data_IF_321034838782
#
_entry.id   IF_321034838782
#
_cell.length_a   1.000
_cell.length_b   1.000
_cell.length_c   1.000
_cell.angle_alpha   90.00
_cell.angle_beta   90.00
_cell.angle_gamma   90.00
#
_symmetry.space_group_name_H-M   'P 1'
#
loop_
_entity.id
_entity.type
_entity.pdbx_description
1 polymer ?
#
# COMPACT_ATOMS: atom_id res chain seq x y z
N UNK A 1 -1.52 17.87 22.88
CA UNK A 1 -1.15 17.14 21.61
C UNK A 1 -1.97 17.28 20.12
N UNK A 2 -1.16 17.47 19.00
CA UNK A 2 -2.07 17.86 17.84
C UNK A 2 -2.67 16.72 17.28
N UNK A 3 -4.01 16.82 16.62
CA UNK A 3 -4.58 15.41 16.11
C UNK A 3 -3.56 14.77 15.23
N UNK A 4 -2.25 14.99 14.79
CA UNK A 4 -1.22 14.49 13.57
C UNK A 4 -0.17 13.78 14.86
N UNK A 5 -0.29 14.59 16.12
CA UNK A 5 1.05 13.78 16.72
C UNK A 5 0.25 12.76 17.43
N UNK A 6 -1.18 12.97 17.88
CA UNK A 6 -2.09 12.06 18.40
C UNK A 6 -2.16 10.69 17.61
N UNK A 7 -2.40 11.01 16.51
CA UNK A 7 -2.48 9.56 15.29
C UNK A 7 -0.81 9.14 15.47
N UNK A 8 -0.06 10.12 14.94
CA UNK A 8 1.67 8.93 15.01
C UNK A 8 1.85 8.45 16.11
N UNK A 9 1.79 8.65 17.44
CA UNK A 9 1.70 8.02 18.68
C UNK A 9 0.54 6.73 18.91
N UNK A 10 -0.52 6.70 18.28
CA UNK A 10 -1.37 5.87 17.81
C UNK A 10 -0.66 4.61 16.59
N UNK A 11 0.04 5.10 15.84
CA UNK A 11 0.83 4.31 15.00
C UNK A 11 1.98 3.66 15.28
N UNK A 12 2.38 4.61 16.73
CA UNK A 12 3.64 3.79 17.04
C UNK A 12 3.48 2.69 18.27
N UNK A 13 1.98 2.64 18.81
CA UNK A 13 1.36 1.68 19.71
C UNK A 13 1.40 0.71 18.42
N UNK A 14 0.74 0.69 17.54
CA UNK A 14 0.44 -0.62 16.67
C UNK A 14 1.41 -1.13 16.35
N UNK A 15 2.50 -0.46 15.56
CA UNK A 15 3.85 -0.86 15.17
C UNK A 15 4.41 -1.79 16.43
N UNK A 16 4.72 -1.21 18.02
CA UNK A 16 5.09 -1.96 18.59
C UNK A 16 4.45 -3.01 18.91
N UNK A 17 3.22 -3.14 18.60
CA UNK A 17 1.86 -4.54 19.04
C UNK A 17 2.34 -5.51 18.06
N UNK A 18 2.57 -4.81 16.75
CA UNK A 18 2.62 -5.81 15.81
C UNK A 18 4.24 -6.35 15.89
N UNK A 19 5.09 -6.06 16.25
CA UNK A 19 6.70 -6.36 16.37
C UNK A 19 6.25 -7.05 18.14
N UNK A 20 5.93 -7.08 19.01
CA UNK A 20 5.51 -7.81 20.13
C UNK A 20 4.62 -9.44 19.74
N UNK A 21 3.53 -9.23 19.09
CA UNK A 21 3.03 -10.36 18.42
C UNK A 21 3.76 -11.60 17.54
N UNK A 22 4.55 -10.16 16.70
CA UNK A 22 5.18 -11.35 15.48
C UNK A 22 6.73 -11.84 16.43
N UNK A 23 7.04 -11.41 17.65
CA UNK A 23 8.07 -12.14 18.60
C UNK A 23 7.55 -13.19 19.16
N UNK A 24 6.51 -13.13 19.20
CA UNK A 24 5.59 -14.16 20.23
C UNK A 24 5.36 -15.07 19.30
N UNK A 25 4.96 -15.06 17.93
CA UNK A 25 4.69 -16.63 16.83
C UNK A 25 6.23 -17.20 16.77
N UNK A 26 6.96 -16.17 16.20
CA UNK A 26 8.95 -16.61 16.52
C UNK A 26 9.01 -17.62 17.24
N UNK A 27 9.02 -16.99 18.74
CA UNK A 27 8.96 -18.33 19.94
C UNK A 27 8.32 -19.55 20.15
N UNK A 28 6.97 -19.47 19.37
CA UNK A 28 6.46 -20.49 19.43
C UNK A 28 6.90 -21.80 18.53
N UNK A 29 7.88 -21.15 17.48
CA UNK A 29 7.85 -21.83 16.37
C UNK A 29 7.09 -21.95 15.35
N UNK A 30 7.48 -22.52 14.17
CA UNK A 30 6.62 -23.30 13.15
C UNK A 30 6.51 -22.97 11.75
N UNK A 31 6.22 -23.28 10.86
CA UNK A 31 6.40 -22.65 9.41
C UNK A 31 6.29 -21.11 9.54
N UNK A 32 5.68 -20.17 9.69
CA UNK A 32 5.72 -18.88 9.78
C UNK A 32 6.76 -18.66 10.28
N UNK A 33 7.94 -18.88 11.12
CA UNK A 33 8.62 -18.32 12.05
C UNK A 33 9.67 -17.04 11.12
N UNK A 34 10.45 -17.54 9.77
CA UNK A 34 11.12 -16.65 9.16
C UNK A 34 9.92 -15.55 8.48
N UNK A 35 8.71 -15.57 8.38
CA UNK A 35 8.13 -14.59 7.79
C UNK A 35 7.49 -13.29 9.26
N UNK A 36 7.85 -14.09 9.93
CA UNK A 36 7.07 -13.22 11.36
C UNK A 36 8.56 -12.31 11.89
N UNK A 37 9.53 -13.18 11.68
CA UNK A 37 10.82 -12.51 11.72
C UNK A 37 10.90 -11.43 11.21
N UNK A 38 10.67 -11.32 9.88
CA UNK A 38 10.91 -10.20 8.93
C UNK A 38 9.90 -9.17 9.04
N UNK A 39 8.54 -9.17 9.79
CA UNK A 39 7.67 -8.25 9.94
C UNK A 39 8.01 -8.13 11.96
N UNK A 40 8.92 -8.63 12.33
CA UNK A 40 9.01 -8.03 13.49
C UNK A 40 10.38 -7.22 13.29
N UNK A 41 11.28 -7.64 12.36
CA UNK A 41 12.15 -6.38 12.00
C UNK A 41 11.76 -5.33 11.60
N UNK A 42 11.00 -4.93 10.28
CA UNK A 42 9.86 -4.12 9.91
C UNK A 42 9.40 -3.35 10.67
N UNK A 43 8.73 -4.01 11.91
CA UNK A 43 7.98 -3.41 13.20
C UNK A 43 9.27 -2.91 14.20
N UNK A 44 10.03 -2.76 13.83
CA UNK A 44 11.07 -2.01 14.68
C UNK A 44 11.94 -0.41 13.85
N UNK A 45 11.55 -0.89 12.63
CA UNK A 45 12.27 0.27 11.92
C UNK A 45 11.06 1.14 12.02
N UNK A 46 9.27 0.48 11.42
CA UNK A 46 8.69 1.61 11.14
C UNK A 46 8.31 2.34 13.06
N UNK A 47 8.72 1.56 13.99
CA UNK A 47 8.37 2.27 15.67
C UNK A 47 9.26 3.27 15.51
N UNK A 48 10.06 3.22 14.78
CA UNK A 48 11.77 4.11 14.86
C UNK A 48 11.35 5.20 13.65
N UNK A 49 10.94 5.24 12.27
CA UNK A 49 10.10 6.05 11.77
C UNK A 49 9.21 6.89 12.57
N UNK A 50 8.62 6.34 13.31
CA UNK A 50 6.81 7.17 14.39
C UNK A 50 7.61 7.74 15.19
N UNK A 51 8.42 7.65 15.66
CA UNK A 51 9.34 8.45 16.66
C UNK A 51 9.61 7.46 17.92
N UNK A 52 9.14 5.99 18.16
CA UNK A 52 8.70 5.65 19.23
C UNK A 52 7.75 5.99 19.77
N UNK A 53 7.32 4.95 20.97
CA UNK A 53 6.25 5.03 21.61
C UNK A 53 6.34 5.98 23.10
N UNK A 54 5.46 7.00 23.50
CA UNK A 54 5.68 7.41 24.42
C UNK A 54 5.73 6.82 25.94
N UNK A 55 7.05 6.53 26.80
CA UNK A 55 6.87 5.70 28.01
C UNK A 55 6.46 6.64 29.24
N UNK A 56 5.57 5.53 29.79
CA UNK A 56 5.70 6.87 31.63
C UNK A 56 6.53 7.36 32.06
N UNK A 57 6.44 8.15 33.12
CA UNK A 57 7.71 8.01 33.44
C UNK A 57 8.37 7.35 34.59
N UNK A 58 9.61 6.78 34.60
CA UNK A 58 9.94 5.60 35.30
C UNK A 58 9.95 5.76 36.62
N UNK A 59 9.72 7.11 37.19
CA UNK A 59 9.72 7.16 38.90
C UNK A 59 8.09 7.27 39.31
N UNK A 60 6.99 7.25 38.27
CA UNK A 60 5.88 8.34 38.36
C UNK A 60 5.78 9.27 38.15
N UNK A 61 4.53 9.61 37.40
CA UNK A 61 4.24 11.27 37.00
C UNK A 61 4.47 11.82 38.02
N UNK A 62 4.69 13.43 37.42
CA UNK A 62 5.03 14.48 38.48
C UNK A 62 3.23 14.67 38.79
N UNK A 63 3.23 15.00 40.13
CA UNK A 63 1.72 15.51 40.93
C UNK A 63 1.28 16.23 40.16
N UNK A 64 -0.48 15.68 39.22
CA UNK A 64 -1.06 16.85 38.58
C UNK A 64 -0.84 16.16 37.15
N UNK A 65 -0.57 15.45 36.62
CA UNK A 65 0.16 14.61 35.80
C UNK A 65 -0.50 13.17 34.92
N UNK A 66 -1.18 13.18 34.47
CA UNK A 66 -1.90 11.58 33.98
C UNK A 66 -0.50 10.86 33.51
N UNK A 67 0.03 9.09 34.06
CA UNK A 67 0.85 8.26 33.52
C UNK A 67 0.32 7.49 32.30
N UNK A 68 0.95 7.56 31.04
CA UNK A 68 0.43 6.97 30.12
C UNK A 68 -0.08 5.48 30.42
N UNK A 69 -0.83 5.22 29.75
CA UNK A 69 -1.27 3.79 29.24
C UNK A 69 -0.23 2.94 28.94
N UNK A 70 0.60 1.77 29.44
CA UNK A 70 1.20 1.20 29.34
C UNK A 70 1.20 0.73 27.53
N UNK A 71 2.11 0.44 27.15
CA UNK A 71 2.18 0.07 25.26
C UNK A 71 1.84 -2.02 25.69
N UNK A 72 0.39 -1.89 24.79
CA UNK A 72 -0.15 -3.10 24.70
C UNK A 72 1.00 -4.13 24.20
N UNK A 73 0.93 -5.28 24.71
CA UNK A 73 2.20 -5.82 24.00
C UNK A 73 1.43 -7.67 24.11
N UNK A 74 1.61 -8.19 22.83
CA UNK A 74 0.90 -9.94 22.95
C UNK A 74 1.39 -11.12 24.01
N UNK A 75 0.50 -11.42 24.12
CA UNK A 75 0.35 -12.58 25.35
C UNK A 75 1.77 -13.23 24.44
N UNK A 76 2.25 -14.09 25.29
CA UNK A 76 3.49 -15.22 25.10
C UNK A 76 3.12 -16.48 23.98
N UNK A 77 1.59 -16.61 24.34
CA UNK A 77 0.75 -17.58 23.54
C UNK A 77 0.23 -17.10 22.37
N UNK A 78 0.58 -15.65 21.67
CA UNK A 78 0.19 -15.18 20.64
C UNK A 78 0.63 -15.94 19.28
N UNK A 79 -0.53 -16.06 18.43
CA UNK A 79 -0.74 -17.30 17.33
C UNK A 79 -0.21 -15.92 15.77
N UNK A 80 0.14 -17.08 14.66
CA UNK A 80 -0.20 -16.27 13.60
C UNK A 80 -1.25 -15.86 13.21
N UNK A 81 -2.47 -16.20 13.55
CA UNK A 81 -3.94 -15.67 13.47
C UNK A 81 -4.13 -13.94 14.41
N UNK A 82 -3.13 -13.83 15.87
CA UNK A 82 -3.34 -12.91 16.00
C UNK A 82 -2.40 -12.06 15.76
N UNK A 83 -1.24 -12.48 14.88
CA UNK A 83 -0.51 -11.51 13.82
C UNK A 83 -0.95 -10.66 12.47
N UNK A 84 -1.81 -11.50 12.38
CA UNK A 84 -2.75 -11.39 10.96
C UNK A 84 -3.69 -10.19 11.82
N UNK A 85 -4.52 -10.41 12.62
CA UNK A 85 -5.23 -9.71 13.32
C UNK A 85 -4.43 -8.18 13.48
N UNK A 86 -3.61 -7.89 14.39
CA UNK A 86 -2.55 -7.08 14.27
C UNK A 86 -2.21 -6.49 13.24
N UNK A 87 -1.94 -6.84 12.10
CA UNK A 87 -1.71 -6.36 10.84
C UNK A 87 -3.10 -5.50 10.23
N UNK A 88 -3.89 -6.31 10.33
CA UNK A 88 -5.22 -5.47 10.02
C UNK A 88 -5.66 -4.38 10.65
N UNK A 89 -5.58 -4.53 12.05
CA UNK A 89 -5.76 -3.56 12.85
C UNK A 89 -5.00 -2.61 12.83
N UNK A 90 -3.67 -2.78 12.52
CA UNK A 90 -2.77 -1.71 12.14
C UNK A 90 -3.08 -0.86 10.92
N UNK A 91 -3.24 -1.92 9.72
CA UNK A 91 -3.46 -1.29 8.31
C UNK A 91 -5.02 -0.28 8.72
N UNK A 92 -5.84 -0.69 8.95
CA UNK A 92 -6.94 0.05 9.32
C UNK A 92 -6.72 1.41 10.04
N UNK A 93 -5.71 1.39 11.31
CA UNK A 93 -5.79 2.75 12.30
C UNK A 93 -4.79 3.22 11.06
N UNK A 94 -3.52 3.21 9.73
CA UNK A 94 -2.89 3.91 9.37
C UNK A 94 -4.27 4.66 8.21
N UNK A 95 -5.21 3.98 7.47
CA UNK A 95 -6.38 4.25 7.18
C UNK A 95 -7.08 5.77 7.41
N UNK A 96 -7.32 5.33 8.76
CA UNK A 96 -8.31 6.51 9.35
C UNK A 96 -7.55 7.90 9.92
N UNK A 97 -5.95 7.28 10.43
CA UNK A 97 -4.99 8.79 10.27
C UNK A 97 -4.49 9.47 8.99
N UNK A 98 -4.51 8.39 7.77
CA UNK A 98 -4.21 8.84 6.66
C UNK A 98 -5.74 9.70 6.08
N UNK A 99 -6.81 9.74 6.73
CA UNK A 99 -8.11 10.14 6.17
C UNK A 99 -7.90 11.75 6.90
N UNK A 100 -7.34 11.93 8.14
CA UNK A 100 -7.45 12.89 9.06
C UNK A 100 -6.02 13.86 8.96
N UNK A 101 -5.00 13.09 8.64
CA UNK A 101 -3.82 13.88 8.80
C UNK A 101 -3.67 15.32 7.94
N UNK A 102 -3.36 16.07 8.70
CA UNK A 102 -2.88 17.88 8.38
C UNK A 102 -1.73 18.09 7.05
N UNK A 103 -0.59 17.12 8.49
CA UNK A 103 0.60 17.21 8.01
C UNK A 103 1.09 15.92 6.38
N UNK A 104 1.66 16.72 5.74
CA UNK A 104 1.86 15.57 4.52
C UNK A 104 3.35 14.68 5.12
N UNK A 105 3.83 14.82 5.89
CA UNK A 105 4.69 13.87 6.65
C UNK A 105 4.11 12.38 7.01
N UNK A 106 2.92 12.74 8.12
CA UNK A 106 2.52 11.91 8.85
C UNK A 106 1.20 11.32 7.31
N UNK A 107 0.79 11.98 6.63
CA UNK A 107 -0.09 11.36 5.43
C UNK A 107 1.02 10.27 4.88
N UNK A 108 2.05 10.62 3.71
CA UNK A 108 3.35 9.82 3.85
C UNK A 108 3.47 8.18 4.68
N UNK A 109 4.00 8.71 6.22
CA UNK A 109 4.31 7.80 7.10
C UNK A 109 2.74 7.31 6.93
N UNK A 110 1.71 7.61 7.14
CA UNK A 110 0.17 6.42 7.36
C UNK A 110 -0.06 5.69 6.00
N UNK A 111 0.32 6.09 4.54
CA UNK A 111 0.20 5.70 3.37
C UNK A 111 1.12 5.15 3.23
N UNK A 112 2.36 4.14 3.81
CA UNK A 112 3.47 3.69 3.68
C UNK A 112 3.38 2.39 4.74
N UNK A 113 2.88 2.72 5.70
CA UNK A 113 2.26 1.99 6.89
C UNK A 113 1.39 1.11 6.60
N UNK A 114 0.61 1.55 5.48
CA UNK A 114 -0.38 1.01 5.59
C UNK A 114 -0.54 -0.26 4.40
N UNK A 115 0.21 -0.11 3.37
CA UNK A 115 0.62 -0.78 2.27
C UNK A 115 1.77 -1.89 3.08
N UNK A 116 2.70 -1.92 3.48
CA UNK A 116 3.27 -2.38 4.19
C UNK A 116 2.90 -3.30 5.00
N UNK A 117 2.00 -2.77 5.79
CA UNK A 117 0.83 -3.39 6.66
C UNK A 117 0.30 -4.95 6.12
N UNK A 118 -0.54 -4.51 5.26
CA UNK A 118 -1.71 -4.68 4.41
C UNK A 118 -0.59 -5.77 3.58
N UNK A 119 0.28 -5.96 3.10
CA UNK A 119 1.33 -6.63 1.97
C UNK A 119 2.13 -8.01 3.47
N UNK A 120 2.34 -7.67 3.89
CA UNK A 120 2.29 -8.46 5.50
C UNK A 120 1.30 -9.82 5.85
N UNK A 121 0.12 -8.62 6.34
CA UNK A 121 -1.28 -9.56 6.07
C UNK A 121 -1.48 -10.67 5.44
N UNK A 122 -0.94 -10.07 3.96
CA UNK A 122 -2.06 -10.76 2.73
C UNK A 122 -0.59 -12.12 2.58
N UNK A 123 0.28 -11.90 2.98
CA UNK A 123 1.99 -12.76 2.43
C UNK A 123 1.41 -14.12 4.45
N UNK A 124 0.85 -13.73 5.70
CA UNK A 124 0.49 -14.52 6.02
C UNK A 124 -1.00 -15.31 5.91
N UNK A 125 -1.85 -14.72 5.53
CA UNK A 125 -3.22 -14.75 5.11
C UNK A 125 -3.56 -14.25 3.85
N UNK A 126 -3.79 -15.42 2.63
CA UNK A 126 -4.07 -15.22 1.19
C UNK A 126 -5.27 -14.70 1.33
N UNK A 127 -5.94 -13.49 0.98
CA UNK A 127 -6.83 -13.47 0.70
C UNK A 127 -7.33 -12.60 1.82
N UNK A 128 -6.59 -12.14 2.63
CA UNK A 128 -7.16 -11.58 4.14
C UNK A 128 -7.27 -10.15 3.90
N UNK A 129 -7.01 -9.47 2.81
CA UNK A 129 -7.00 -7.75 2.66
C UNK A 129 -8.28 -7.53 1.60
N UNK A 130 -9.01 -6.74 2.30
CA UNK A 130 -9.96 -6.45 1.40
C UNK A 130 -9.57 -4.49 1.18
N UNK A 131 -9.56 -4.54 -0.07
CA UNK A 131 -8.91 -3.17 -0.82
C UNK A 131 -9.61 -3.00 -2.30
N UNK A 132 -9.98 -1.85 -2.22
CA UNK A 132 -10.43 -1.42 -3.80
C UNK A 132 -9.53 -1.21 -4.35
N UNK A 133 -9.37 -1.90 -6.00
CA UNK A 133 -8.69 -1.04 -7.16
C UNK A 133 -8.94 0.14 -7.19
N UNK A 134 -8.86 0.74 -8.04
CA UNK A 134 -9.41 2.23 -8.49
C UNK A 134 -10.31 2.17 -9.82
N UNK A 135 -11.56 2.34 -9.98
CA UNK A 135 -12.62 1.60 -10.88
C UNK A 135 -13.43 3.39 -11.44
N UNK A 136 -13.72 2.47 -12.13
CA UNK A 136 -14.40 3.74 -13.12
C UNK A 136 -15.62 4.88 -11.91
N UNK A 137 -16.43 4.04 -11.06
CA UNK A 137 -17.21 4.76 -10.42
C UNK A 137 -16.89 5.72 -9.15
N UNK A 138 -15.65 4.91 -8.93
CA UNK A 138 -14.35 6.00 -8.05
C UNK A 138 -13.63 6.93 -9.01
N UNK A 139 -13.83 7.30 -10.10
CA UNK A 139 -12.58 8.23 -10.44
C UNK A 139 -13.77 8.84 -11.36
N UNK A 140 -14.04 9.92 -10.14
CA UNK A 140 -14.83 11.29 -10.08
C UNK A 140 -14.59 12.15 -10.92
N UNK A 141 -13.01 12.75 -11.04
CA UNK A 141 -12.42 13.54 -10.94
C UNK A 141 -11.30 13.43 -12.08
N UNK A 142 -10.67 14.17 -13.04
CA UNK A 142 -9.64 13.68 -13.86
C UNK A 142 -7.92 13.03 -12.91
N UNK A 143 -7.86 11.97 -13.17
CA UNK A 143 -6.37 11.68 -12.52
C UNK A 143 -5.08 12.39 -13.13
N UNK A 144 -4.51 12.76 -12.49
CA UNK A 144 -2.93 13.57 -12.37
C UNK A 144 -2.77 12.96 -13.47
N UNK A 145 -1.25 13.23 -14.36
CA UNK A 145 -1.23 13.61 -16.24
C UNK A 145 -0.37 12.09 -15.62
N UNK A 146 0.88 11.80 -14.54
CA UNK A 146 1.46 10.44 -14.52
C UNK A 146 0.68 8.83 -14.19
N UNK A 147 -0.38 9.83 -13.56
CA UNK A 147 -1.38 8.55 -13.15
C UNK A 147 -1.77 7.61 -14.40
N UNK A 148 -2.74 8.64 -15.07
CA UNK A 148 -3.45 8.47 -16.54
C UNK A 148 -2.76 7.83 -17.38
N UNK A 149 -1.05 8.13 -17.09
CA UNK A 149 0.15 7.46 -18.36
C UNK A 149 0.06 6.13 -17.44
N UNK A 150 0.16 6.10 -16.63
CA UNK A 150 0.67 4.40 -15.56
C UNK A 150 -0.89 3.55 -16.45
N UNK A 151 -2.06 4.10 -15.95
CA UNK A 151 -3.29 2.97 -16.36
C UNK A 151 -3.49 2.82 -17.75
N UNK A 152 -3.19 4.10 -18.83
CA UNK A 152 -3.00 3.78 -20.19
C UNK A 152 -2.08 2.66 -21.01
N UNK A 153 -0.74 2.64 -19.98
CA UNK A 153 0.22 1.72 -20.00
C UNK A 153 0.04 0.45 -19.59
N UNK A 154 -0.88 -0.04 -18.73
CA UNK A 154 -0.94 -1.11 -18.36
C UNK A 154 -1.91 -1.81 -18.88
N UNK A 155 -3.14 -1.13 -19.50
CA UNK A 155 -4.00 -1.16 -20.78
C UNK A 155 -3.12 -1.98 -22.04
N UNK A 156 -2.68 -1.10 -22.60
CA UNK A 156 -1.88 -1.14 -23.86
C UNK A 156 -1.02 -2.50 -23.48
N UNK A 157 -0.49 -2.76 -22.38
CA UNK A 157 1.05 -4.31 -22.15
C UNK A 157 0.11 -5.20 -21.84
N UNK A 158 -1.21 -4.89 -20.85
CA UNK A 158 -2.16 -6.07 -20.61
C UNK A 158 -2.89 -6.62 -22.12
N UNK A 159 -3.03 -5.46 -22.98
CA UNK A 159 -3.62 -6.47 -24.14
C UNK A 159 -2.69 -7.13 -25.27
N UNK A 160 -1.03 -6.64 -25.21
CA UNK A 160 -0.42 -6.92 -25.30
C UNK A 160 0.32 -8.90 -25.08
N UNK A 161 0.45 -8.52 -23.67
CA UNK A 161 0.64 -9.97 -23.04
C UNK A 161 -0.35 -11.20 -23.20
N UNK A 162 -1.86 -10.51 -23.27
CA UNK A 162 -2.70 -11.40 -23.64
C UNK A 162 -2.35 -11.95 -24.63
N UNK A 163 -2.45 -11.05 -25.79
CA UNK A 163 -2.31 -11.68 -27.14
C UNK A 163 -1.18 -12.10 -27.41
N UNK A 164 0.52 -12.26 -26.82
CA UNK A 164 0.85 -13.07 -26.73
C UNK A 164 1.17 -14.24 -26.09
N UNK A 165 0.32 -14.80 -24.51
CA UNK A 165 -0.12 -15.33 -24.17
C UNK A 165 -1.02 -16.87 -24.21
N UNK A 166 -1.04 -16.87 -25.78
CA UNK A 166 -2.13 -18.30 -25.70
C UNK A 166 -1.94 -18.80 -25.34
N UNK A 167 -0.99 -19.68 -25.36
CA UNK A 167 -0.63 -20.84 -24.25
C UNK A 167 -0.98 -21.03 -23.23
N UNK A 168 -0.55 -19.62 -22.82
CA UNK A 168 -0.70 -19.60 -21.06
C UNK A 168 -2.48 -18.80 -20.43
N UNK A 169 -3.78 -19.94 -20.85
CA UNK A 169 -4.58 -19.20 -20.34
C UNK A 169 -5.01 -18.15 -19.12
N UNK A 170 -4.10 -18.72 -17.97
CA UNK A 170 -3.67 -18.04 -16.82
C UNK A 170 -3.28 -16.92 -17.12
N UNK A 171 -1.64 -16.64 -17.08
CA UNK A 171 -1.51 -15.15 -17.97
C UNK A 171 -2.41 -14.43 -18.88
N UNK A 172 -2.95 -14.99 -19.66
CA UNK A 172 -4.14 -14.78 -20.52
C UNK A 172 -5.04 -13.71 -19.87
N UNK A 173 -5.59 -14.75 -18.60
CA UNK A 173 -7.24 -13.97 -18.07
C UNK A 173 -6.70 -12.78 -17.70
N UNK A 174 -5.77 -13.33 -16.47
CA UNK A 174 -5.26 -11.90 -15.70
C UNK A 174 -4.66 -11.03 -16.37
N UNK A 175 -4.08 -10.81 -17.56
CA UNK A 175 -3.75 -9.45 -18.51
C UNK A 175 -5.14 -9.24 -19.37
N UNK A 176 -6.20 -10.01 -19.39
CA UNK A 176 -7.13 -9.45 -19.71
C UNK A 176 -8.02 -8.44 -18.50
N UNK A 177 -7.64 -9.09 -17.72
CA UNK A 177 -8.51 -8.38 -16.09
C UNK A 177 -8.22 -6.88 -16.22
N UNK A 178 -6.75 -7.12 -15.85
CA UNK A 178 -5.91 -5.91 -15.73
C UNK A 178 -6.08 -4.99 -16.50
N UNK A 179 -6.49 -5.37 -17.81
CA UNK A 179 -6.13 -3.74 -19.21
C UNK A 179 -7.97 -3.54 -19.21
N UNK A 180 -8.81 -4.25 -18.85
CA UNK A 180 -10.11 -3.94 -19.17
C UNK A 180 -10.50 -2.96 -17.95
N UNK A 181 -10.00 -3.72 -16.47
CA UNK A 181 -9.63 -2.51 -15.47
C UNK A 181 -9.22 -1.36 -15.98
N UNK A 182 -7.97 -1.06 -16.66
CA UNK A 182 -7.32 -0.08 -16.69
C UNK A 182 -7.85 0.54 -17.72
N UNK A 183 -8.53 0.42 -18.60
CA UNK A 183 -9.61 0.55 -19.57
C UNK A 183 -10.59 1.59 -19.13
N UNK A 184 -10.96 1.29 -18.13
CA UNK A 184 -12.44 1.87 -17.47
C UNK A 184 -12.11 2.77 -16.86
N UNK A 185 -10.52 2.67 -15.92
CA UNK A 185 -10.56 4.32 -14.91
C UNK A 185 -9.57 4.91 -16.40
N UNK A 186 -9.09 5.04 -17.46
CA UNK A 186 -8.85 5.69 -18.67
C UNK A 186 -10.43 6.54 -19.20
N UNK A 187 -10.81 5.60 -18.95
CA UNK A 187 -12.31 6.78 -19.47
C UNK A 187 -13.22 7.23 -18.80
N UNK A 188 -13.00 6.27 -17.60
CA UNK A 188 -13.79 7.26 -16.40
C UNK A 188 -12.68 8.59 -16.31
N UNK A 189 -11.80 8.79 -16.28
CA UNK A 189 -10.53 9.86 -16.28
C UNK A 189 -10.69 11.16 -17.36
N UNK A 190 -10.74 10.64 -18.39
CA UNK A 190 -11.23 11.26 -20.04
C UNK A 190 -12.33 12.11 -19.66
N UNK A 191 -13.53 11.39 -19.37
CA UNK A 191 -14.91 11.79 -18.90
C UNK A 191 -15.10 12.57 -18.07
N UNK A 192 -14.04 12.68 -16.74
CA UNK A 192 -14.17 13.42 -15.78
C UNK A 192 -13.81 15.12 -15.80
N UNK A 193 -12.95 15.24 -17.02
CA UNK A 193 -11.75 15.99 -17.48
C UNK A 193 -12.87 16.67 -18.67
N UNK A 194 -13.91 15.90 -18.95
CA UNK A 194 -14.61 16.77 -20.30
C UNK A 194 -13.57 16.36 -22.04
N UNK A 195 -13.69 16.96 -22.72
CA UNK A 195 -13.28 16.02 -23.73
C UNK A 195 -11.49 16.53 -23.84
N UNK A 196 -11.41 15.03 -24.26
CA UNK A 196 -9.45 15.13 -24.37
C UNK A 196 -8.72 16.35 -25.12
N UNK A 197 -9.78 17.01 -26.28
CA UNK A 197 -9.33 18.26 -26.93
C UNK A 197 -9.65 19.76 -25.68
N UNK A 198 -10.43 19.45 -24.98
CA UNK A 198 -10.21 20.62 -23.85
C UNK A 198 -8.72 20.54 -22.99
N UNK A 199 -8.02 19.34 -23.02
CA UNK A 199 -6.57 19.47 -22.19
C UNK A 199 -5.56 19.89 -23.33
N UNK A 200 -4.54 20.97 -22.41
CA UNK A 200 -3.59 21.51 -23.49
C UNK A 200 -2.69 20.37 -23.69
N UNK A 201 -2.55 19.25 -23.61
CA UNK A 201 -1.19 18.38 -23.68
C UNK A 201 -2.52 16.48 -23.53
N UNK A 202 -2.09 15.89 -24.17
CA UNK A 202 -2.58 14.43 -23.55
C UNK A 202 -1.80 13.63 -23.18
N UNK A 203 -1.18 13.09 -22.08
CA UNK A 203 0.01 12.39 -21.46
C UNK A 203 -0.09 10.84 -21.55
N UNK A 204 -1.33 10.48 -22.84
CA UNK A 204 -1.14 8.98 -23.05
C UNK A 204 -0.20 8.98 -24.53
N UNK A 205 0.81 8.14 -24.45
CA UNK A 205 1.41 7.58 -25.71
C UNK A 205 1.06 6.85 -26.89
N UNK A 206 1.42 7.38 -28.16
CA UNK A 206 0.57 6.39 -29.12
C UNK A 206 1.51 5.10 -29.34
N UNK A 207 2.43 4.52 -28.45
CA UNK A 207 3.30 3.81 -28.27
C UNK A 207 3.77 3.03 -26.76
N UNK A 208 3.83 2.12 -26.21
CA UNK A 208 4.30 1.96 -24.59
C UNK A 208 5.81 1.22 -24.77
N UNK A 209 7.33 1.64 -24.20
CA UNK A 209 7.87 0.55 -23.97
C UNK A 209 8.21 -0.58 -22.61
N UNK A 210 9.31 -0.73 -22.19
CA UNK A 210 9.39 -1.72 -21.50
C UNK A 210 9.31 -0.53 -19.74
N UNK A 211 8.61 -1.02 -18.80
CA UNK A 211 8.72 -0.21 -18.09
C UNK A 211 9.99 -0.07 -17.15
N UNK A 212 10.52 1.12 -16.15
CA UNK A 212 11.88 1.11 -16.01
C UNK A 212 11.96 0.00 -15.19
N UNK A 213 13.01 -0.63 -14.88
CA UNK A 213 13.29 -2.16 -14.19
C UNK A 213 12.59 -3.28 -14.15
N UNK A 214 11.90 -3.20 -15.68
CA UNK A 214 11.75 -5.01 -16.37
C UNK A 214 13.41 -5.53 -16.63
N UNK A 215 12.98 -7.19 -16.33
CA UNK A 215 14.55 -7.56 -16.91
C UNK A 215 14.41 -7.89 -18.42
N UNK A 216 13.75 -7.67 -19.25
CA UNK A 216 14.03 -7.73 -20.50
C UNK A 216 13.03 -6.27 -21.60
N UNK A 217 14.01 -5.97 -22.38
CA UNK A 217 13.19 -4.96 -22.92
C UNK A 217 12.40 -5.62 -24.11
N UNK A 218 12.04 -6.69 -24.62
CA UNK A 218 12.30 -7.53 -25.67
C UNK A 218 10.69 -7.69 -25.79
N UNK A 219 9.70 -8.33 -24.61
CA UNK A 219 8.60 -8.88 -24.81
C UNK A 219 7.75 -8.44 -23.39
N UNK A 220 6.82 -8.37 -23.22
CA UNK A 220 5.54 -7.83 -22.65
C UNK A 220 5.44 -9.74 -21.52
N UNK A 221 5.63 -9.20 -20.00
CA UNK A 221 5.51 -10.62 -19.57
C UNK A 221 4.71 -9.89 -17.88
N UNK A 222 4.28 -10.94 -17.56
CA UNK A 222 4.08 -10.69 -15.81
C UNK A 222 4.91 -9.83 -15.39
N UNK A 223 6.44 -10.20 -15.58
CA UNK A 223 6.85 -8.91 -14.65
C UNK A 223 6.88 -7.46 -15.27
N UNK A 224 6.87 -7.11 -16.35
CA UNK A 224 6.06 -6.08 -16.89
C UNK A 224 5.07 -5.48 -16.09
N UNK A 225 3.75 -6.51 -16.41
CA UNK A 225 2.82 -5.60 -15.49
C UNK A 225 2.56 -5.85 -14.01
N UNK A 226 3.69 -6.53 -13.42
CA UNK A 226 4.29 -6.12 -12.25
C UNK A 226 5.08 -4.77 -11.73
N UNK A 227 5.19 -4.57 -12.88
CA UNK A 227 6.63 -3.19 -12.88
C UNK A 227 5.29 -2.09 -12.45
N UNK A 228 4.67 -2.05 -13.52
CA UNK A 228 3.63 -1.21 -13.64
C UNK A 228 2.54 -0.94 -12.51
N UNK A 229 1.77 -2.33 -11.95
CA UNK A 229 1.26 -2.20 -10.60
C UNK A 229 1.81 -1.30 -9.93
N UNK A 230 3.52 -1.74 -9.53
CA UNK A 230 3.96 -0.96 -8.70
C UNK A 230 4.35 0.41 -8.87
N UNK A 231 4.20 0.58 -9.80
CA UNK A 231 4.58 2.53 -10.44
C UNK A 231 2.98 2.96 -9.65
N UNK A 232 1.87 2.07 -10.60
CA UNK A 232 0.62 2.60 -10.21
C UNK A 232 0.62 3.19 -8.38
N UNK A 233 0.68 1.63 -7.80
CA UNK A 233 1.03 2.06 -6.38
C UNK A 233 1.65 3.65 -5.61
N UNK A 234 2.75 3.77 -6.36
CA UNK A 234 3.89 5.06 -5.96
C UNK A 234 2.56 6.45 -6.25
N UNK A 235 1.84 6.23 -7.42
CA UNK A 235 1.20 7.47 -7.84
C UNK A 235 -0.07 7.60 -7.05
N UNK A 236 -1.12 6.14 -6.93
CA UNK A 236 -1.78 6.08 -5.94
C UNK A 236 -1.22 7.00 -4.78
N UNK A 237 -0.30 6.43 -3.70
CA UNK A 237 0.27 6.98 -2.90
C UNK A 237 0.35 8.20 -2.64
N UNK A 238 1.08 8.96 -3.88
CA UNK A 238 1.04 10.06 -4.00
C UNK A 238 0.01 11.05 -4.05
N UNK A 239 -1.33 10.43 -4.70
CA UNK A 239 -2.67 11.06 -4.78
C UNK A 239 -3.18 11.12 -3.37
N UNK A 240 -2.97 10.17 -2.81
CA UNK A 240 -3.69 10.34 -1.35
C UNK A 240 -2.75 11.24 -0.35
N UNK A 241 -1.43 11.17 -0.46
CA UNK A 241 -0.48 11.86 0.64
C UNK A 241 -1.38 13.41 0.14
N UNK A 242 -1.32 13.84 -0.97
CA UNK A 242 -1.62 15.35 -1.65
C UNK A 242 -2.77 15.64 -1.62
N UNK A 243 -3.93 15.05 -1.58
CA UNK A 243 -5.23 15.06 -1.71
C UNK A 243 -5.73 15.22 -0.31
N UNK A 244 -7.32 15.08 -0.76
CA UNK A 244 -7.71 15.30 0.58
C UNK A 244 -9.46 14.59 0.98
N UNK A 245 -9.98 14.36 1.64
CA UNK A 245 -11.65 13.74 1.71
C UNK A 245 -11.71 12.36 1.26
N UNK A 246 -12.73 11.94 0.06
CA UNK A 246 -12.92 10.77 0.04
C UNK A 246 -11.97 10.28 -0.68
N UNK A 247 -11.26 11.16 -1.82
CA UNK A 247 -10.39 11.18 -3.01
C UNK A 247 -9.07 10.52 -2.35
N UNK A 248 -8.64 11.04 -1.24
CA UNK A 248 -7.60 10.43 -0.15
C UNK A 248 -7.91 9.09 -0.21
N UNK A 249 -8.96 8.57 0.36
CA UNK A 249 -9.36 7.31 0.89
C UNK A 249 -9.40 6.41 -0.54
N UNK A 250 -9.99 7.19 -1.63
CA UNK A 250 -10.07 6.03 -2.81
C UNK A 250 -8.66 5.61 -2.95
N UNK A 251 -7.79 6.62 -3.00
CA UNK A 251 -6.36 6.51 -3.65
C UNK A 251 -5.49 6.31 -3.15
N UNK A 252 -5.66 5.79 -1.57
CA UNK A 252 -5.18 4.77 -0.57
C UNK A 252 -5.70 3.68 -0.55
N UNK A 253 -6.91 3.68 -1.11
CA UNK A 253 -7.32 2.10 -1.42
C UNK A 253 -6.71 1.05 -2.72
N UNK A 254 -6.35 2.44 -3.64
CA UNK A 254 -6.30 1.90 -4.94
C UNK A 254 -4.34 1.70 -4.91
N UNK A 255 -3.69 2.59 -4.18
CA UNK A 255 -2.09 1.79 -3.52
C UNK A 255 -2.01 0.38 -3.45
N UNK A 256 -3.30 0.21 -2.10
CA UNK A 256 -2.86 -1.34 -1.80
C UNK A 256 -3.20 -2.06 -2.30
N UNK A 257 -4.61 -2.00 -3.45
CA UNK A 257 -4.84 -3.00 -4.18
C UNK A 257 -3.88 -3.09 -5.15
N UNK A 258 -3.48 -1.93 -5.38
CA UNK A 258 -2.04 -1.76 -6.72
C UNK A 258 -1.38 -2.73 -6.14
N UNK A 259 -0.34 -2.43 -5.21
CA UNK A 259 0.53 -3.22 -4.09
C UNK A 259 0.02 -4.92 -4.08
N UNK A 260 -0.72 -5.31 -4.17
CA UNK A 260 -1.41 -6.80 -4.27
C UNK A 260 -1.39 -7.18 -5.60
N UNK A 261 -2.04 -6.25 -6.34
CA UNK A 261 -1.70 -6.59 -8.31
C UNK A 261 -0.07 -6.90 -8.09
N UNK A 262 0.88 -5.93 -8.22
CA UNK A 262 2.31 -6.21 -8.13
C UNK A 262 2.64 -7.65 -7.45
N UNK A 263 2.31 -7.70 -6.38
CA UNK A 263 3.24 -8.51 -5.43
C UNK A 263 2.68 -10.12 -6.13
N UNK A 264 1.30 -10.42 -6.32
CA UNK A 264 0.71 -11.31 -7.41
C UNK A 264 1.98 -12.07 -9.01
N UNK A 265 1.92 -10.75 -9.07
CA UNK A 265 2.49 -10.62 -10.51
C UNK A 265 4.39 -11.35 -10.23
N UNK A 266 4.69 -11.37 -8.83
CA UNK A 266 6.16 -11.62 -8.24
C UNK A 266 6.77 -10.58 -8.07
N UNK A 267 6.17 -9.47 -8.31
CA UNK A 267 7.00 -8.06 -8.15
C UNK A 267 6.85 -7.79 -7.15
N UNK A 268 8.11 -7.30 -5.97
CA UNK A 268 7.88 -6.58 -4.42
C UNK A 268 7.96 -4.98 -4.86
N UNK A 269 7.28 -4.60 -3.97
CA UNK A 269 6.74 -3.35 -3.30
C UNK A 269 8.27 -2.74 -2.02
N UNK A 270 9.04 -2.85 -2.79
CA UNK A 270 10.17 -2.25 -1.81
C UNK A 270 9.89 -0.80 -0.50
N UNK A 271 9.20 0.10 -1.54
CA UNK A 271 8.62 0.90 -1.16
C UNK A 271 7.61 1.06 -0.06
N UNK A 272 7.30 -0.08 0.52
CA UNK A 272 6.23 -0.15 1.52
C UNK A 272 6.83 0.33 2.79
N UNK A 273 7.96 -0.09 2.94
CA UNK A 273 9.03 0.43 4.44
C UNK A 273 9.21 2.01 4.55
N UNK A 274 8.55 2.53 5.84
CA UNK A 274 8.77 3.68 6.21
C UNK A 274 10.10 3.71 6.88
N UNK A 275 11.09 4.92 5.52
CA UNK A 275 12.85 4.36 6.20
C UNK A 275 13.64 4.06 5.53
N UNK A 276 13.05 3.39 4.63
CA UNK A 276 14.23 2.53 3.19
C UNK A 276 14.56 4.29 2.86
N UNK A 277 15.62 5.22 2.75
CA UNK A 277 15.89 5.63 1.75
C UNK A 277 16.31 4.99 0.71
N UNK A 278 15.90 4.85 -0.32
CA UNK A 278 16.55 4.41 -1.95
C UNK A 278 15.14 3.82 -2.97
#
# INVERSE_FOLDING_TARGET
MTGDEASREALARRAALIGSTARAVIARGGQDGARAEVIAQEADAQLAALGGVWEPWPTGAPTGHSTATPVETAAGTATTEDLVTALGNGAASARAALGTAQDKGLARLAASLRIAWSLRQEALSPGSVAASARSASTTTSPLPDNALALYDQLRYTGELLAAQSASDPTARGRSIEDAGAATAVVNASITAGGPATARPADPRQPAYGAPAGADSADSPSGQWIGSLWRSIMVEEMSIAVSGSGDQRLVASDASVAAALRAASWGVESAEALPGTQG
#
